data_IF_094733354696
#
_entry.id   IF_094733354696
#
_cell.length_a   1.000
_cell.length_b   1.000
_cell.length_c   1.000
_cell.angle_alpha   90.00
_cell.angle_beta   90.00
_cell.angle_gamma   90.00
#
_symmetry.space_group_name_H-M   'P 1'
#
loop_
_entity.id
_entity.type
_entity.pdbx_description
1 polymer ?
#
# COMPACT_ATOMS: atom_id res chain seq x y z
N UNK A 1 4.32 -5.62 18.55
CA UNK A 1 3.96 -5.06 16.91
C UNK A 1 2.90 -5.70 16.47
N UNK A 2 1.79 -5.26 15.88
CA UNK A 2 0.72 -5.30 15.43
C UNK A 2 0.52 -5.60 13.76
N UNK A 3 2.13 -5.05 13.35
CA UNK A 3 1.81 -5.43 12.00
C UNK A 3 1.67 -6.68 10.97
N UNK A 4 1.59 -7.88 11.79
CA UNK A 4 1.71 -9.13 11.41
C UNK A 4 0.91 -9.95 12.87
N UNK A 5 -0.32 -9.08 13.00
CA UNK A 5 -1.02 -9.62 14.41
C UNK A 5 -1.83 -10.99 13.57
N UNK A 6 -1.36 -12.11 14.71
CA UNK A 6 -2.17 -12.98 14.55
C UNK A 6 -2.65 -13.59 16.18
N UNK A 7 -3.61 -13.21 16.49
CA UNK A 7 -4.20 -13.89 17.98
C UNK A 7 -3.88 -14.71 18.67
N UNK A 8 -4.23 -16.01 18.05
CA UNK A 8 -3.56 -16.54 19.14
C UNK A 8 -2.14 -17.30 19.34
N UNK A 9 -1.60 -16.55 18.29
CA UNK A 9 0.02 -16.25 18.79
C UNK A 9 0.52 -15.36 19.65
N UNK A 10 -0.42 -13.66 19.75
CA UNK A 10 -0.47 -12.60 20.60
C UNK A 10 -0.97 -13.58 22.13
N UNK A 11 -1.91 -13.61 22.10
CA UNK A 11 -2.48 -14.55 23.68
C UNK A 11 -1.69 -15.38 24.42
N UNK A 12 -0.72 -15.95 23.42
CA UNK A 12 0.18 -16.90 23.93
C UNK A 12 1.91 -16.62 24.65
N UNK A 13 1.72 -15.53 23.81
CA UNK A 13 3.05 -14.91 23.83
C UNK A 13 2.84 -13.89 25.56
N UNK A 14 1.36 -13.35 25.52
CA UNK A 14 1.08 -12.60 26.23
C UNK A 14 0.99 -13.83 27.76
N UNK A 15 0.47 -14.65 27.98
CA UNK A 15 0.66 -15.48 28.70
C UNK A 15 1.95 -15.82 29.07
N UNK A 16 2.84 -16.73 28.46
CA UNK A 16 4.12 -17.07 28.55
C UNK A 16 5.31 -15.64 29.41
N UNK A 17 4.55 -14.04 29.12
CA UNK A 17 5.57 -13.76 29.61
C UNK A 17 4.87 -13.70 31.18
N UNK A 18 3.73 -13.28 31.45
CA UNK A 18 3.39 -13.20 32.40
C UNK A 18 3.20 -13.93 33.04
N UNK A 19 3.29 -15.14 32.86
CA UNK A 19 4.13 -16.99 33.79
C UNK A 19 5.74 -15.78 34.39
N UNK A 20 6.67 -15.55 33.12
CA UNK A 20 7.70 -15.38 33.71
C UNK A 20 8.07 -14.44 35.27
N UNK A 21 6.82 -13.23 34.77
CA UNK A 21 7.03 -12.28 35.35
C UNK A 21 5.48 -10.97 35.63
N UNK A 22 4.50 -11.80 36.41
CA UNK A 22 3.76 -11.18 36.51
C UNK A 22 3.55 -9.48 36.81
N UNK A 23 4.37 -8.59 36.95
CA UNK A 23 4.35 -7.56 37.21
C UNK A 23 4.97 -6.99 36.02
N UNK A 24 4.90 -7.58 34.81
CA UNK A 24 5.23 -6.55 33.25
C UNK A 24 4.60 -5.88 32.86
N UNK A 25 4.83 -4.65 32.21
CA UNK A 25 4.25 -3.58 31.38
C UNK A 25 4.53 -4.38 29.99
N UNK A 26 3.42 -4.35 29.62
CA UNK A 26 3.13 -5.27 27.92
C UNK A 26 2.85 -3.94 27.44
N UNK A 27 3.85 -3.21 26.31
CA UNK A 27 3.37 -2.16 25.66
C UNK A 27 2.92 -3.13 24.29
N UNK A 28 1.60 -2.39 23.61
CA UNK A 28 1.01 -3.08 22.01
C UNK A 28 1.40 -1.74 21.50
N UNK A 29 2.41 -2.42 20.12
CA UNK A 29 1.90 -1.50 19.26
C UNK A 29 1.42 -1.76 18.27
N UNK A 30 0.21 -0.49 18.05
CA UNK A 30 -1.09 -1.04 16.90
C UNK A 30 -0.43 -1.03 15.29
N UNK A 31 -0.80 -0.97 14.24
CA UNK A 31 -0.65 -0.95 12.89
C UNK A 31 -0.68 0.52 12.39
N UNK A 32 -1.50 0.93 12.89
CA UNK A 32 -2.21 2.28 12.18
C UNK A 32 -3.08 2.01 10.71
N UNK A 33 -3.51 2.91 10.06
CA UNK A 33 -3.99 2.52 8.71
C UNK A 33 -2.72 2.60 7.58
N UNK A 34 -2.13 1.37 7.46
CA UNK A 34 -1.31 1.54 6.06
C UNK A 34 -1.73 1.42 5.16
N UNK A 35 -1.48 2.42 3.97
CA UNK A 35 -1.94 2.25 2.69
C UNK A 35 -0.79 1.05 2.32
N UNK A 36 -1.45 0.19 1.04
CA UNK A 36 -1.01 -1.05 0.39
C UNK A 36 -1.71 -0.75 -0.80
N UNK A 37 -1.05 -1.28 -1.67
CA UNK A 37 -1.64 -2.06 -2.93
C UNK A 37 -2.66 -3.09 -2.95
N UNK A 38 -3.32 -3.29 -3.24
CA UNK A 38 -4.97 -3.76 -2.83
C UNK A 38 -4.68 -5.08 -3.54
N UNK A 39 -5.27 -6.06 -2.69
CA UNK A 39 -4.67 -7.83 -2.95
C UNK A 39 -5.39 -8.01 -4.26
N UNK A 40 -6.62 -7.03 -4.67
CA UNK A 40 -7.56 -6.83 -6.19
C UNK A 40 -6.61 -6.87 -7.21
N UNK A 41 -5.27 -6.59 -7.09
CA UNK A 41 -4.23 -6.55 -8.91
C UNK A 41 -4.05 -7.88 -8.69
N UNK A 42 -5.08 -7.92 -10.07
CA UNK A 42 -4.86 -8.97 -10.95
C UNK A 42 -3.30 -9.36 -12.04
N UNK A 43 -2.60 -8.31 -11.19
CA UNK A 43 -1.37 -8.23 -12.45
C UNK A 43 0.09 -7.94 -11.38
N UNK A 44 0.94 -9.15 -11.90
CA UNK A 44 2.90 -8.65 -11.50
C UNK A 44 2.86 -7.78 -12.19
N UNK A 45 3.25 -6.38 -11.92
CA UNK A 45 3.71 -5.37 -12.95
C UNK A 45 5.37 -5.46 -12.70
N UNK A 46 6.32 -5.45 -13.65
CA UNK A 46 7.49 -5.12 -13.47
C UNK A 46 7.49 -4.07 -14.15
N UNK A 47 8.54 -2.92 -13.69
CA UNK A 47 8.10 -1.56 -14.37
C UNK A 47 9.83 -0.86 -13.94
N UNK A 48 10.23 0.25 -14.88
CA UNK A 48 11.48 0.24 -14.79
C UNK A 48 11.75 2.01 -14.67
N UNK A 49 12.61 2.62 -14.30
CA UNK A 49 12.67 4.09 -14.65
C UNK A 49 12.31 4.88 -16.11
N UNK A 50 11.70 5.53 -15.73
CA UNK A 50 11.49 6.42 -16.88
C UNK A 50 9.81 6.22 -17.13
N UNK A 51 9.29 5.25 -17.04
CA UNK A 51 8.12 4.43 -16.88
C UNK A 51 6.97 5.17 -16.29
N UNK A 52 5.78 5.25 -17.37
CA UNK A 52 4.69 6.13 -16.71
C UNK A 52 3.65 5.02 -16.08
N UNK A 53 3.24 4.97 -14.67
CA UNK A 53 2.44 4.10 -13.72
C UNK A 53 0.71 4.92 -13.66
N UNK A 54 0.18 4.11 -13.25
CA UNK A 54 -1.35 4.97 -12.76
C UNK A 54 -1.60 4.43 -11.26
N UNK A 55 -1.83 4.86 -10.05
CA UNK A 55 -2.45 4.81 -8.72
C UNK A 55 -4.11 5.32 -9.00
N UNK A 56 -4.82 3.99 -8.26
CA UNK A 56 -6.51 4.78 -7.70
C UNK A 56 -6.47 3.75 -6.56
N UNK A 57 -8.08 4.39 -6.38
CA UNK A 57 -8.33 3.76 -4.80
C UNK A 57 -8.70 2.33 -5.70
N UNK A 58 -8.82 1.61 -4.61
CA UNK A 58 -9.72 0.20 -4.60
C UNK A 58 -11.14 -0.08 -4.80
N UNK A 59 -11.87 1.25 -4.67
CA UNK A 59 -13.15 0.91 -5.02
C UNK A 59 -13.23 1.36 -6.88
N UNK A 60 -12.29 2.15 -6.96
CA UNK A 60 -12.16 2.54 -8.66
C UNK A 60 -12.19 1.59 -9.15
N UNK A 61 -10.87 0.98 -8.84
CA UNK A 61 -10.20 -0.50 -9.70
C UNK A 61 -11.46 -1.58 -9.40
N UNK A 62 -12.12 -1.75 -8.22
CA UNK A 62 -13.36 -2.71 -8.71
C UNK A 62 -14.71 -2.41 -9.50
N UNK A 63 -14.62 -1.13 -10.21
CA UNK A 63 -15.93 -0.90 -10.73
C UNK A 63 -15.39 -0.96 -12.50
N UNK A 64 -14.11 -0.59 -12.87
CA UNK A 64 -13.39 -0.35 -14.09
C UNK A 64 -13.01 -2.20 -15.23
N UNK A 65 -13.48 -2.28 -16.11
CA UNK A 65 -13.27 -3.22 -17.24
C UNK A 65 -11.65 -3.13 -16.79
N UNK A 66 -10.60 -3.60 -16.47
CA UNK A 66 -9.14 -3.66 -16.68
C UNK A 66 -9.28 -4.35 -17.62
N UNK A 67 -9.92 -5.54 -18.12
CA UNK A 67 -9.65 -6.06 -19.60
C UNK A 67 -9.71 -5.38 -20.97
N UNK A 68 -10.11 -4.16 -20.78
CA UNK A 68 -9.68 -2.64 -21.54
C UNK A 68 -8.63 -1.69 -21.43
N UNK A 69 -8.15 -1.96 -20.41
CA UNK A 69 -7.03 -1.22 -19.71
C UNK A 69 -5.41 -2.08 -19.44
N UNK A 70 -5.30 -3.43 -20.79
CA UNK A 70 -4.49 -3.93 -20.93
C UNK A 70 -2.94 -3.35 -20.81
N UNK A 71 -3.23 -2.17 -21.47
CA UNK A 71 -1.75 -1.92 -21.62
C UNK A 71 -1.37 -0.32 -21.03
N UNK A 72 -2.53 -0.60 -19.76
CA UNK A 72 -2.15 0.95 -18.36
C UNK A 72 -1.59 -0.21 -17.52
N UNK A 73 -0.88 0.10 -16.92
CA UNK A 73 -0.05 -0.21 -15.36
C UNK A 73 -1.32 0.61 -14.22
N UNK A 74 -2.49 -0.26 -13.98
CA UNK A 74 -2.91 0.17 -13.52
C UNK A 74 -2.66 -0.19 -12.30
N UNK A 75 -2.40 -0.15 -10.93
CA UNK A 75 -1.93 -0.04 -9.55
C UNK A 75 -2.80 0.41 -8.61
N UNK A 76 -4.16 -0.12 -7.78
CA UNK A 76 -5.30 0.05 -7.15
C UNK A 76 -4.16 0.30 -5.52
N UNK A 77 -4.62 0.91 -4.44
CA UNK A 77 -4.58 1.27 -3.13
C UNK A 77 -5.46 1.14 -2.59
N UNK A 78 -5.42 0.56 -1.57
CA UNK A 78 -6.24 0.30 0.04
C UNK A 78 -6.39 1.55 0.63
N UNK A 79 -7.03 2.36 -0.10
CA UNK A 79 -7.60 4.24 0.04
C UNK A 79 -8.59 3.94 -0.99
N UNK A 80 -9.87 5.27 -0.44
CA UNK A 80 -11.05 5.29 -1.35
C UNK A 80 -10.06 6.22 -2.54
N UNK A 81 -10.96 6.83 -3.71
CA UNK A 81 -11.11 7.85 -4.65
C UNK A 81 -11.08 8.96 -4.27
N UNK A 82 -12.03 9.00 -3.34
CA UNK A 82 -12.74 10.36 -2.35
C UNK A 82 -11.06 11.02 -1.74
N UNK A 83 -10.63 10.32 -1.12
CA UNK A 83 -9.44 10.35 -0.27
C UNK A 83 -8.09 10.75 -1.09
N UNK A 84 -8.18 10.23 -2.50
CA UNK A 84 -6.74 10.34 -3.39
C UNK A 84 -7.30 11.99 -3.65
N UNK A 85 -9.10 12.32 -4.38
CA UNK A 85 -8.88 13.62 -4.75
C UNK A 85 -8.55 14.04 -3.74
N UNK A 86 -8.63 14.05 -2.39
CA UNK A 86 -9.18 15.80 -1.62
C UNK A 86 -7.24 15.64 -0.88
N UNK A 87 -6.35 15.15 -1.41
CA UNK A 87 -5.02 14.42 -1.17
C UNK A 87 -4.01 15.82 -1.84
N UNK A 88 -2.79 16.51 -0.96
CA UNK A 88 -1.55 16.69 -2.14
C UNK A 88 -0.93 15.79 -2.24
N UNK A 89 -1.20 14.75 -2.75
CA UNK A 89 -0.05 13.71 -2.68
C UNK A 89 0.78 14.31 -4.01
N UNK A 90 2.84 14.25 -3.22
CA UNK A 90 3.48 14.55 -4.42
C UNK A 90 4.19 13.53 -5.18
N UNK A 91 4.53 12.45 -3.42
CA UNK A 91 4.89 11.04 -4.62
C UNK A 91 4.70 10.24 -3.64
N UNK A 92 4.64 9.16 -4.49
CA UNK A 92 4.28 7.83 -3.84
C UNK A 92 6.10 6.72 -3.40
N UNK A 93 6.04 5.95 -2.22
CA UNK A 93 6.95 4.89 -2.48
C UNK A 93 6.28 3.85 -1.97
N UNK A 94 7.07 2.61 -2.12
CA UNK A 94 7.07 1.52 -1.77
C UNK A 94 8.92 0.61 -1.47
N UNK A 95 8.44 -0.30 -0.70
CA UNK A 95 9.57 -1.40 -0.49
C UNK A 95 10.08 -0.85 0.16
N UNK A 96 10.35 -0.08 1.56
CA UNK A 96 11.09 0.59 1.77
C UNK A 96 12.16 1.87 1.17
N UNK A 97 11.41 2.22 0.56
CA UNK A 97 11.85 3.46 -0.39
C UNK A 97 12.76 2.96 -1.38
N UNK A 98 13.04 1.73 -1.93
CA UNK A 98 13.39 1.40 -2.79
C UNK A 98 12.97 1.59 -4.07
N UNK A 99 11.78 1.56 -4.17
CA UNK A 99 10.90 1.73 -5.53
C UNK A 99 10.03 3.80 -4.93
N UNK A 100 10.54 4.27 -6.09
CA UNK A 100 10.00 5.62 -5.47
C UNK A 100 9.07 6.12 -6.94
N UNK A 101 7.79 7.15 -6.73
CA UNK A 101 7.16 7.37 -8.15
C UNK A 101 7.04 9.11 -7.72
N UNK A 102 7.09 9.90 -8.80
CA UNK A 102 7.35 11.04 -8.94
C UNK A 102 5.87 11.41 -9.75
N UNK A 103 4.88 11.89 -8.84
CA UNK A 103 2.72 12.42 -9.32
C UNK A 103 3.49 13.42 -10.49
N UNK A 104 3.25 13.13 -11.69
CA UNK A 104 2.84 14.25 -12.97
C UNK A 104 1.74 14.91 -12.53
N UNK A 105 0.38 14.12 -12.39
CA UNK A 105 -0.90 14.44 -12.30
C UNK A 105 -1.61 13.39 -11.17
N UNK A 106 -2.96 14.40 -10.93
CA UNK A 106 -3.96 13.71 -10.39
C UNK A 106 -5.17 13.85 -11.06
N UNK A 107 -6.06 13.33 -11.63
CA UNK A 107 -7.66 13.62 -12.36
C UNK A 107 -8.00 12.67 -11.66
N UNK A 108 -9.64 13.11 -11.15
CA UNK A 108 -10.29 12.47 -10.80
C UNK A 108 -10.18 10.71 -9.49
N UNK A 109 -9.03 11.22 -9.02
CA UNK A 109 -8.61 9.79 -8.25
C UNK A 109 -7.92 9.27 -8.90
N UNK A 110 -7.56 9.31 -10.09
CA UNK A 110 -6.89 8.53 -11.00
C UNK A 110 -5.67 9.51 -10.70
N UNK A 111 -3.71 8.88 -10.18
CA UNK A 111 -2.87 9.39 -10.11
C UNK A 111 -1.69 8.82 -11.32
N UNK A 112 -1.33 9.75 -11.97
CA UNK A 112 -0.57 9.56 -12.87
C UNK A 112 0.98 9.82 -12.05
N UNK A 113 1.84 8.69 -12.78
CA UNK A 113 3.31 8.83 -12.05
C UNK A 113 4.90 8.48 -12.83
N UNK A 114 5.38 9.40 -12.99
CA UNK A 114 6.74 8.37 -12.96
C UNK A 114 7.58 7.71 -12.52
N UNK A 115 8.20 6.61 -12.89
CA UNK A 115 8.48 5.81 -11.90
C UNK A 115 10.39 6.96 -12.14
N UNK A 116 11.12 6.88 -10.89
CA UNK A 116 12.33 7.14 -10.53
C UNK A 116 12.83 5.78 -10.10
N UNK A 117 12.52 4.85 -9.24
CA UNK A 117 13.37 3.58 -9.17
C UNK A 117 11.94 2.40 -9.68
N UNK A 118 12.59 1.64 -10.17
CA UNK A 118 11.96 0.74 -10.68
C UNK A 118 11.25 -1.06 -10.20
N UNK A 119 11.17 -1.72 -10.23
CA UNK A 119 10.97 -3.01 -9.36
C UNK A 119 9.75 -3.93 -9.98
N UNK A 120 9.33 -5.13 -9.03
CA UNK A 120 8.31 -5.51 -8.97
C UNK A 120 7.20 -5.28 -7.75
N UNK A 121 6.06 -4.60 -8.86
CA UNK A 121 4.71 -4.99 -7.67
C UNK A 121 3.97 -5.91 -8.24
N UNK A 122 3.77 -5.90 -6.81
CA UNK A 122 2.45 -7.49 -6.69
C UNK A 122 1.41 -7.13 -5.62
N UNK A 123 -0.04 -7.40 -5.60
CA UNK A 123 -0.68 -6.90 -4.43
C UNK A 123 -0.24 -7.28 -2.68
N UNK A 124 -0.63 -6.43 -1.79
CA UNK A 124 -0.73 -6.55 -0.47
C UNK A 124 0.55 -5.78 -0.04
N UNK A 125 1.52 -4.93 -0.69
CA UNK A 125 2.85 -4.50 -0.59
C UNK A 125 2.28 -3.14 0.12
N UNK A 126 3.11 -2.80 0.77
CA UNK A 126 3.37 -1.43 1.72
C UNK A 126 3.74 -0.23 0.56
N UNK A 127 3.12 0.97 0.92
CA UNK A 127 2.41 2.05 0.05
C UNK A 127 3.05 3.48 1.23
N UNK A 128 3.84 4.00 0.62
CA UNK A 128 4.15 5.47 1.75
C UNK A 128 3.12 6.50 0.25
N UNK A 129 2.44 7.39 1.00
CA UNK A 129 1.91 8.54 0.17
C UNK A 129 2.20 10.12 0.99
N UNK A 130 3.33 10.63 0.22
CA UNK A 130 3.82 12.13 1.04
C UNK A 130 3.90 13.09 -0.13
N UNK A 131 3.25 14.17 0.65
CA UNK A 131 2.75 15.72 -0.09
C UNK A 131 4.16 16.67 0.21
#
# INVERSE_FOLDING_TARGET
>A
NCSHFNKEEFEQVVKVAREIKGDLHILVDLCGKKIRVSKELDYIYKIYSGQEVYFCGEDFYKIIEISKLKEMKLIPLTIETEEIIKSDIKSISMKDNSMNFEIIEVDKGLIKAKVLRGGIIRGGKGCNLSN
#
